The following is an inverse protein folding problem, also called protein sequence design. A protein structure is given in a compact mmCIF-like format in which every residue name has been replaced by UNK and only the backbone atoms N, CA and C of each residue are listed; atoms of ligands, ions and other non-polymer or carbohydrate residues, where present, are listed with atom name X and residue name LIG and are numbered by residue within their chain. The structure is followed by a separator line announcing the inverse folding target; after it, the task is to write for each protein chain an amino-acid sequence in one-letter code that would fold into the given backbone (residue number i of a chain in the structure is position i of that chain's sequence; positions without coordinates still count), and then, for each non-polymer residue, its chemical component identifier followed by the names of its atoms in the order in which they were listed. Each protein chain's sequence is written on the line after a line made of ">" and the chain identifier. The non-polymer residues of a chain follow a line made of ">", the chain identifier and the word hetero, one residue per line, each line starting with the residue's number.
data_IF_798894740023
#
_entry.id   IF_798894740023
#
_cell.length_a   1.000
_cell.length_b   1.000
_cell.length_c   1.000
_cell.angle_alpha   90.00
_cell.angle_beta   90.00
_cell.angle_gamma   90.00
#
_symmetry.space_group_name_H-M   'P 1'
#
loop_
_entity.id
_entity.type
_entity.pdbx_description
1 polymer ?
#
# COMPACT_ATOMS: atom_id res chain seq x y z
N UNK A 1 -25.33 1.25 45.37
CA UNK A 1 -24.28 1.95 44.88
C UNK A 1 -24.12 0.81 43.09
N UNK A 2 -25.17 1.02 42.18
CA UNK A 2 -25.13 -0.38 41.57
C UNK A 2 -23.83 -0.37 40.64
N UNK A 3 -22.48 -0.85 40.55
CA UNK A 3 -21.65 -1.20 39.60
C UNK A 3 -22.66 -1.99 38.58
N UNK A 4 -22.30 -0.88 37.74
CA UNK A 4 -23.24 -1.83 36.25
C UNK A 4 -21.65 -2.03 35.36
N UNK A 5 -21.25 -3.28 35.44
CA UNK A 5 -20.08 -3.89 34.93
C UNK A 5 -19.58 -3.64 33.60
N UNK A 6 -18.42 -3.88 33.28
CA UNK A 6 -18.19 -3.67 31.54
C UNK A 6 -18.60 -4.41 30.55
N UNK A 7 -19.56 -5.28 30.66
CA UNK A 7 -20.36 -5.67 30.09
C UNK A 7 -21.11 -4.94 29.49
N UNK A 8 -22.23 -3.67 29.74
CA UNK A 8 -22.85 -2.99 29.11
C UNK A 8 -21.83 -1.62 28.55
N UNK A 9 -20.81 -1.44 28.40
CA UNK A 9 -19.86 -0.39 28.03
C UNK A 9 -18.73 -1.46 26.92
N UNK A 10 -19.10 -2.42 26.80
CA UNK A 10 -18.38 -2.70 25.40
C UNK A 10 -18.79 -2.38 24.11
N UNK A 11 -18.05 -1.40 23.76
CA UNK A 11 -18.05 -0.76 22.67
C UNK A 11 -17.95 -1.63 20.96
N UNK A 12 -18.94 -2.01 20.63
CA UNK A 12 -19.02 -3.02 19.50
C UNK A 12 -18.36 -2.33 18.84
N UNK A 13 -17.61 -1.35 18.23
CA UNK A 13 -17.13 -0.46 16.96
C UNK A 13 -15.72 -1.26 16.77
N UNK A 14 -15.93 -1.71 15.49
CA UNK A 14 -14.57 -2.23 14.64
C UNK A 14 -13.40 -1.29 14.94
N UNK A 15 -12.29 -1.91 15.57
CA UNK A 15 -11.29 -1.01 15.54
C UNK A 15 -10.25 -1.16 14.43
N UNK A 16 -9.76 0.33 14.18
CA UNK A 16 -9.33 0.63 13.33
C UNK A 16 -7.81 0.06 13.20
N UNK A 17 -6.88 -0.52 12.31
CA UNK A 17 -5.77 -1.51 12.23
C UNK A 17 -4.27 -0.03 11.83
N UNK A 18 -3.74 0.46 12.59
CA UNK A 18 -2.70 1.48 11.87
C UNK A 18 -1.64 0.88 12.05
N UNK A 19 -0.71 1.72 11.04
CA UNK A 19 1.25 1.61 10.99
C UNK A 19 1.20 2.33 12.21
N UNK A 20 2.39 2.01 12.52
CA UNK A 20 3.74 2.39 13.29
C UNK A 20 4.98 2.65 12.75
N UNK A 21 5.63 3.85 12.32
CA UNK A 21 6.86 3.80 11.90
C UNK A 21 7.80 4.37 13.18
N UNK A 22 9.16 3.50 12.86
CA UNK A 22 10.04 4.37 13.75
C UNK A 22 10.58 5.67 13.33
N UNK A 23 10.85 6.18 14.03
CA UNK A 23 11.28 7.56 13.86
C UNK A 23 13.17 7.87 13.68
N UNK A 24 13.84 6.54 14.37
CA UNK A 24 14.92 6.56 13.47
C UNK A 24 15.23 5.67 11.66
N UNK A 25 14.15 5.87 10.87
CA UNK A 25 14.24 5.94 9.88
C UNK A 25 14.85 4.75 9.11
N UNK A 26 14.77 3.49 10.08
CA UNK A 26 15.46 2.50 10.05
C UNK A 26 14.35 1.25 8.94
N UNK A 27 12.80 1.95 8.64
CA UNK A 27 12.27 1.14 7.59
C UNK A 27 11.60 -0.14 8.75
N UNK A 28 11.45 -0.32 9.92
CA UNK A 28 10.82 -1.01 11.03
C UNK A 28 9.44 -0.49 11.09
N UNK A 29 8.31 -1.01 11.18
CA UNK A 29 7.28 -0.74 11.88
C UNK A 29 6.21 -1.77 12.38
N UNK A 30 5.28 -1.36 13.00
CA UNK A 30 4.42 -1.92 13.85
C UNK A 30 3.29 -2.08 13.74
N UNK A 31 2.46 -2.75 13.22
CA UNK A 31 1.13 -2.79 13.41
C UNK A 31 0.00 -2.49 14.98
N UNK A 32 -1.10 -2.13 14.87
CA UNK A 32 -1.52 -1.93 16.10
C UNK A 32 -3.23 -1.40 15.68
N UNK A 33 -4.15 -1.67 16.64
CA UNK A 33 -5.24 -1.32 16.78
C UNK A 33 -5.35 0.11 17.40
N UNK A 34 -6.50 0.74 16.76
CA UNK A 34 -6.58 1.85 18.18
C UNK A 34 -8.58 1.66 18.20
N UNK A 35 -8.84 2.73 18.73
CA UNK A 35 -10.57 2.86 18.99
C UNK A 35 -11.07 3.83 17.64
N UNK A 36 -11.96 3.42 17.05
CA UNK A 36 -12.43 4.32 16.32
C UNK A 36 -12.89 6.01 16.64
N UNK A 37 -13.02 5.80 18.05
CA UNK A 37 -13.28 7.55 18.70
C UNK A 37 -11.98 8.21 18.80
N UNK A 38 -11.32 7.68 18.62
CA UNK A 38 -9.55 8.59 18.05
C UNK A 38 -9.01 8.43 16.57
N UNK A 39 -10.04 8.13 16.00
CA UNK A 39 -9.65 7.85 14.45
C UNK A 39 -8.83 9.54 13.73
N UNK A 40 -9.48 10.71 14.41
CA UNK A 40 -9.16 12.06 14.09
C UNK A 40 -7.25 12.03 14.55
N UNK A 41 -7.14 11.78 15.94
CA UNK A 41 -5.93 12.24 16.82
C UNK A 41 -4.82 11.67 15.53
N UNK A 42 -3.40 11.76 15.83
CA UNK A 42 -2.14 10.49 15.27
C UNK A 42 -1.69 10.07 16.57
N UNK A 43 -1.43 8.30 16.96
CA UNK A 43 -0.58 8.08 17.95
C UNK A 43 0.95 8.26 17.71
N UNK A 44 1.49 8.53 19.00
CA UNK A 44 2.87 8.35 19.25
C UNK A 44 3.23 7.59 20.45
N UNK A 45 4.62 6.40 20.21
CA UNK A 45 4.80 5.15 21.33
C UNK A 45 6.15 5.56 21.28
N UNK A 46 6.69 5.34 22.56
CA UNK A 46 7.52 4.65 22.56
C UNK A 46 8.40 3.34 22.67
N UNK A 47 9.34 2.53 21.93
CA UNK A 47 8.76 0.76 21.69
C UNK A 47 10.35 1.18 21.10
N UNK A 48 10.87 -0.43 21.43
CA UNK A 48 11.93 -1.05 20.75
C UNK A 48 12.57 -0.81 19.34
N UNK A 49 13.40 -0.43 18.83
CA UNK A 49 13.16 -0.61 16.98
C UNK A 49 14.60 -1.73 17.24
N UNK A 50 14.31 -3.10 16.02
CA UNK A 50 15.13 -3.98 16.71
C UNK A 50 16.33 -3.93 15.58
N UNK A 51 16.67 -2.93 14.47
CA UNK A 51 17.05 -2.88 13.98
C UNK A 51 18.34 -1.38 14.00
N UNK A 52 17.30 -0.14 15.27
CA UNK A 52 18.25 0.80 15.72
C UNK A 52 19.20 0.50 16.99
N UNK A 53 18.57 -0.73 17.90
CA UNK A 53 18.93 -1.17 19.02
C UNK A 53 18.42 -0.35 20.18
N UNK A 54 17.61 0.54 20.54
CA UNK A 54 17.34 0.99 20.98
C UNK A 54 15.62 1.65 20.83
N UNK A 55 14.77 1.88 22.23
CA UNK A 55 13.62 2.47 22.13
C UNK A 55 13.75 3.72 21.54
N UNK A 56 12.97 4.16 20.97
CA UNK A 56 12.65 4.95 19.55
C UNK A 56 11.36 5.56 19.34
N UNK A 57 10.90 6.93 19.18
CA UNK A 57 9.28 7.02 18.97
C UNK A 57 9.21 6.45 17.90
N UNK A 58 7.77 5.93 17.63
CA UNK A 58 7.02 5.18 16.79
C UNK A 58 5.99 6.55 16.73
N UNK A 59 5.79 7.19 14.98
CA UNK A 59 4.72 7.61 14.97
C UNK A 59 3.43 6.81 13.77
N UNK A 60 2.40 6.92 14.08
CA UNK A 60 1.41 6.83 13.49
C UNK A 60 1.52 7.81 11.78
N UNK A 61 1.68 6.51 10.98
CA UNK A 61 1.54 6.78 9.43
C UNK A 61 0.15 6.82 8.99
N UNK A 62 0.03 7.94 7.51
CA UNK A 62 -1.41 7.51 7.03
C UNK A 62 -0.81 6.30 6.26
N UNK A 63 -1.68 5.04 6.07
CA UNK A 63 -1.60 4.18 5.84
C UNK A 63 -1.44 4.18 3.93
N UNK A 64 -1.11 3.68 3.57
CA UNK A 64 -1.10 3.84 1.89
C UNK A 64 -2.43 3.73 1.39
N UNK A 65 -3.63 4.77 1.06
CA UNK A 65 -4.93 4.55 1.00
C UNK A 65 -4.97 3.10 -0.21
N UNK A 66 -5.56 2.62 0.14
CA UNK A 66 -5.72 1.29 -0.40
C UNK A 66 -5.77 2.04 -1.77
N UNK A 67 -4.43 1.54 -2.87
CA UNK A 67 -4.26 2.05 -3.71
C UNK A 67 -5.49 1.66 -4.46
N UNK A 68 -6.03 2.29 -5.37
CA UNK A 68 -7.11 2.19 -5.89
C UNK A 68 -6.22 1.31 -7.47
N UNK A 69 -5.54 0.40 -6.94
CA UNK A 69 -4.54 -0.22 -8.80
C UNK A 69 -6.19 -0.93 -9.53
N UNK A 70 -6.62 -0.13 -9.94
CA UNK A 70 -7.83 -0.66 -11.19
C UNK A 70 -6.86 -1.22 -11.97
N UNK A 71 -6.40 -2.58 -11.52
CA UNK A 71 -5.84 -3.46 -12.50
C UNK A 71 -7.10 -3.95 -13.23
N UNK A 72 -6.94 -4.33 -14.26
CA UNK A 72 -8.26 -4.86 -14.92
C UNK A 72 -8.37 -6.10 -14.36
N UNK A 73 -9.78 -6.50 -14.04
CA UNK A 73 -9.98 -7.77 -13.36
C UNK A 73 -9.50 -8.75 -14.88
N UNK A 74 -9.45 -10.22 -14.61
CA UNK A 74 -9.69 -11.34 -15.96
C UNK A 74 -11.39 -10.81 -16.09
N UNK A 75 -12.10 -11.61 -15.45
CA UNK A 75 -13.50 -11.10 -16.07
C UNK A 75 -14.18 -9.61 -16.53
N UNK A 76 -13.79 -8.40 -16.27
CA UNK A 76 -13.77 -7.18 -17.06
C UNK A 76 -12.95 -7.44 -18.34
N UNK A 77 -11.47 -8.26 -18.52
CA UNK A 77 -11.15 -8.37 -19.74
C UNK A 77 -11.58 -9.00 -20.53
N UNK A 78 -12.01 -10.40 -20.01
CA UNK A 78 -13.08 -11.44 -20.93
C UNK A 78 -14.00 -10.63 -21.45
N UNK A 79 -15.14 -9.79 -20.61
CA UNK A 79 -16.23 -8.99 -21.02
C UNK A 79 -15.83 -8.05 -22.23
N UNK A 80 -14.37 -7.15 -22.07
CA UNK A 80 -14.08 -6.08 -23.32
C UNK A 80 -13.55 -6.58 -24.69
N UNK A 81 -13.06 -8.26 -24.31
CA UNK A 81 -12.62 -8.89 -25.52
C UNK A 81 -14.55 -9.71 -26.08
N UNK A 82 -14.90 -10.08 -25.65
CA UNK A 82 -16.74 -10.25 -25.80
C UNK A 82 -17.32 -9.10 -26.38
N UNK A 83 -17.33 -7.87 -26.08
CA UNK A 83 -18.03 -6.75 -26.32
C UNK A 83 -17.68 -5.77 -27.47
N UNK A 84 -16.14 -5.89 -27.30
CA UNK A 84 -15.48 -4.94 -27.69
C UNK A 84 -15.75 -3.69 -27.11
N UNK A 85 -16.79 -3.09 -25.54
CA UNK A 85 -16.39 -1.93 -24.71
C UNK A 85 -15.48 -1.76 -24.49
N UNK A 86 -15.41 -0.63 -23.94
CA UNK A 86 -13.90 0.18 -23.08
C UNK A 86 -12.28 -0.96 -23.78
N UNK A 87 -12.63 -0.69 -24.85
CA UNK A 87 -10.56 -0.86 -25.76
C UNK A 87 -9.93 -0.27 -25.05
N UNK A 88 -9.92 1.08 -24.70
CA UNK A 88 -9.23 1.87 -24.45
C UNK A 88 -8.33 1.41 -23.07
N UNK A 89 -9.18 0.48 -22.06
CA UNK A 89 -8.35 0.72 -21.05
C UNK A 89 -7.00 -0.64 -21.32
N UNK A 90 -7.60 -1.64 -22.58
CA UNK A 90 -6.63 -2.73 -23.03
C UNK A 90 -5.58 -2.22 -23.77
N UNK A 91 -5.41 -1.00 -24.49
CA UNK A 91 -4.76 -0.27 -24.98
C UNK A 91 -3.50 0.69 -23.90
N UNK A 92 -4.47 0.91 -22.96
CA UNK A 92 -3.47 1.80 -21.74
C UNK A 92 -2.71 0.55 -20.96
N UNK A 93 -3.56 -0.89 -20.97
CA UNK A 93 -2.80 -1.76 -20.42
C UNK A 93 -1.46 -2.21 -20.96
N UNK A 94 -1.68 -2.59 -22.54
CA UNK A 94 -0.45 -2.91 -23.05
C UNK A 94 0.78 -1.74 -23.19
N UNK A 95 0.06 -0.55 -23.48
CA UNK A 95 0.72 0.55 -23.56
C UNK A 95 1.96 1.04 -22.25
N UNK A 96 1.68 0.83 -21.27
CA UNK A 96 1.78 0.51 -19.71
C UNK A 96 2.88 -0.58 -19.84
N UNK A 97 2.59 -1.77 -20.27
CA UNK A 97 3.37 -3.04 -20.19
C UNK A 97 4.63 -2.65 -21.09
N UNK A 98 4.35 -1.83 -21.79
CA UNK A 98 5.87 -1.68 -22.98
C UNK A 98 6.56 -0.42 -22.69
N UNK A 99 5.94 0.46 -22.38
CA UNK A 99 6.22 1.40 -20.92
C UNK A 99 7.41 0.87 -19.84
N UNK A 100 6.74 -0.05 -19.63
CA UNK A 100 7.87 -0.69 -18.48
C UNK A 100 8.48 -1.94 -18.74
N UNK A 101 8.12 -2.29 -19.44
CA UNK A 101 9.36 -3.92 -19.91
C UNK A 101 8.95 -5.10 -19.81
N UNK A 102 7.21 -5.67 -19.98
CA UNK A 102 6.92 -6.99 -20.19
C UNK A 102 6.64 -7.37 -21.36
N UNK A 103 7.42 -7.48 -22.91
CA UNK A 103 7.08 -7.50 -24.07
C UNK A 103 8.03 -8.33 -24.89
N UNK A 104 9.38 -8.03 -24.86
CA UNK A 104 10.06 -8.76 -25.60
C UNK A 104 11.55 -8.90 -25.37
N UNK A 105 11.64 -9.83 -25.33
CA UNK A 105 13.34 -10.36 -25.00
C UNK A 105 14.19 -10.17 -25.60
N UNK A 106 13.89 -10.21 -26.80
CA UNK A 106 15.09 -10.10 -27.93
C UNK A 106 15.55 -8.40 -27.24
N UNK A 107 14.40 -7.59 -26.91
CA UNK A 107 15.43 -6.22 -26.46
C UNK A 107 15.81 -5.97 -25.42
N UNK A 108 14.79 -6.80 -24.18
CA UNK A 108 15.04 -6.35 -23.15
C UNK A 108 16.53 -7.24 -22.69
N UNK A 109 17.55 -8.45 -23.05
CA UNK A 109 18.38 -8.73 -23.38
C UNK A 109 19.41 -7.53 -23.85
N UNK A 110 19.26 -6.76 -25.46
CA UNK A 110 19.89 -5.77 -25.56
C UNK A 110 19.81 -4.25 -24.74
N UNK A 111 19.34 -4.18 -23.86
CA UNK A 111 18.89 -2.92 -23.21
C UNK A 111 18.69 -3.11 -21.97
N UNK A 112 19.43 -3.99 -20.68
CA UNK A 112 19.06 -4.03 -19.39
C UNK A 112 19.39 -2.73 -18.36
N UNK A 113 17.23 -2.99 -18.72
CA UNK A 113 17.30 -1.89 -17.99
C UNK A 113 17.64 -0.47 -17.71
N UNK A 114 16.95 0.90 -18.12
CA UNK A 114 17.47 2.19 -16.92
C UNK A 114 16.13 2.17 -16.07
N UNK A 115 16.71 1.89 -14.93
CA UNK A 115 16.59 1.87 -13.93
C UNK A 115 17.26 2.77 -12.64
N UNK A 116 16.24 3.45 -12.19
CA UNK A 116 16.50 4.77 -11.01
C UNK A 116 17.66 4.37 -10.06
N UNK A 117 18.24 5.18 -9.75
CA UNK A 117 18.93 5.36 -8.32
C UNK A 117 18.06 4.71 -7.59
N UNK A 118 16.87 4.39 -6.94
CA UNK A 118 15.75 4.16 -6.36
C UNK A 118 15.32 2.38 -7.07
N UNK A 119 15.69 2.14 -7.64
CA UNK A 119 15.60 0.78 -8.41
C UNK A 119 14.01 0.64 -8.91
N UNK A 120 13.51 1.81 -9.46
CA UNK A 120 11.90 2.02 -10.17
C UNK A 120 12.69 1.56 -11.71
N UNK A 121 11.65 0.75 -12.10
CA UNK A 121 11.43 0.98 -13.83
C UNK A 121 11.18 2.37 -14.30
N UNK A 122 12.09 2.83 -15.45
CA UNK A 122 11.55 3.81 -16.07
C UNK A 122 10.83 3.91 -17.36
N UNK A 123 10.14 4.78 -17.73
CA UNK A 123 9.71 4.46 -19.19
C UNK A 123 10.62 4.64 -19.85
N UNK A 124 10.40 3.35 -21.14
CA UNK A 124 11.14 3.27 -22.42
C UNK A 124 11.48 4.58 -23.07
N UNK A 125 10.15 5.76 -23.00
CA UNK A 125 10.47 6.70 -23.87
C UNK A 125 9.75 8.03 -22.69
N UNK A 126 10.77 8.92 -22.91
CA UNK A 126 10.08 10.09 -22.33
C UNK A 126 9.24 11.27 -23.06
#
# INVERSE_FOLDING_TARGET
>A
MFFLSPLLLRSHSKRLLVQLKSAALSNFYYMTHKSPAKKNTRIALRKYDPRAGQHVMFYETRQPGEGNKKRLTLHLQKYIHWTGKNMKLMAKRVERAWEYGAFQKYFDEKYPQLTDIRGRSLPRMK
#
